data_IF_612796024342
#
_entry.id   IF_612796024342
#
_cell.length_a   1.000
_cell.length_b   1.000
_cell.length_c   1.000
_cell.angle_alpha   90.00
_cell.angle_beta   90.00
_cell.angle_gamma   90.00
#
_symmetry.space_group_name_H-M   'P 1'
#
loop_
_entity.id
_entity.type
_entity.pdbx_description
1 polymer ?
#
# COMPACT_ATOMS: atom_id res chain seq x y z
N UNK A 1 -15.69 7.75 -25.13
CA UNK A 1 -15.37 7.65 -23.49
C UNK A 1 -15.07 8.72 -22.75
N UNK A 2 -15.36 9.53 -21.81
CA UNK A 2 -14.78 10.56 -21.13
C UNK A 2 -13.53 10.42 -20.72
N UNK A 3 -12.51 10.96 -21.12
CA UNK A 3 -10.88 10.55 -20.54
C UNK A 3 -11.39 10.97 -18.88
N UNK A 4 -11.44 10.32 -18.34
CA UNK A 4 -10.74 10.58 -16.69
C UNK A 4 -9.23 11.56 -16.60
N UNK A 5 -9.64 13.07 -17.11
CA UNK A 5 -8.35 13.61 -16.06
C UNK A 5 -8.50 13.91 -14.93
N UNK A 6 -6.94 13.90 -14.50
CA UNK A 6 -6.68 14.11 -12.86
C UNK A 6 -6.97 15.64 -12.69
N UNK A 7 -8.07 15.83 -11.84
CA UNK A 7 -8.06 17.30 -11.49
C UNK A 7 -6.91 17.65 -10.86
N UNK A 8 -6.85 18.68 -10.22
CA UNK A 8 -5.93 19.45 -9.04
C UNK A 8 -6.04 18.55 -7.95
N UNK A 9 -7.05 19.09 -7.85
CA UNK A 9 -7.59 18.40 -6.41
C UNK A 9 -7.53 16.68 -5.98
N UNK A 10 -7.86 15.98 -6.92
CA UNK A 10 -8.02 14.69 -7.12
C UNK A 10 -6.46 14.38 -7.01
N UNK A 11 -5.64 14.97 -7.64
CA UNK A 11 -3.81 15.00 -7.31
C UNK A 11 -3.63 15.28 -5.87
N UNK A 12 -3.90 16.12 -5.55
CA UNK A 12 -3.69 16.78 -4.28
C UNK A 12 -4.24 15.72 -2.81
N UNK A 13 -5.24 15.12 -3.44
CA UNK A 13 -6.26 14.15 -2.32
C UNK A 13 -5.23 12.69 -2.50
N UNK A 14 -4.76 12.52 -3.55
CA UNK A 14 -3.58 11.43 -3.88
C UNK A 14 -2.64 11.46 -2.85
N UNK A 15 -1.26 13.20 -3.36
CA UNK A 15 -0.66 13.31 -2.28
C UNK A 15 -1.03 13.08 -0.80
N UNK A 16 -1.77 13.70 -0.51
CA UNK A 16 -1.89 13.44 1.09
C UNK A 16 -2.33 11.83 1.42
N UNK A 17 -3.11 11.14 0.38
CA UNK A 17 -3.07 9.65 1.04
C UNK A 17 -1.87 9.01 0.58
N UNK A 18 -0.95 9.19 0.29
CA UNK A 18 -0.16 8.78 -0.27
C UNK A 18 1.74 9.38 1.15
N UNK A 19 1.05 10.01 1.76
CA UNK A 19 2.05 10.79 2.60
C UNK A 19 2.88 11.68 1.80
N UNK A 20 2.95 11.86 0.70
CA UNK A 20 3.97 12.67 0.06
C UNK A 20 3.57 14.17 -0.20
N UNK A 21 4.65 15.20 -0.16
CA UNK A 21 4.78 16.55 -0.33
C UNK A 21 4.46 16.52 -1.46
N UNK A 22 3.51 17.96 -1.42
CA UNK A 22 3.99 18.21 -2.79
C UNK A 22 5.38 19.45 -3.35
N UNK A 23 5.55 18.34 -3.72
CA UNK A 23 7.38 19.24 -4.75
C UNK A 23 6.86 20.33 -5.74
N UNK A 24 7.59 21.08 -6.01
CA UNK A 24 7.98 21.62 -7.79
C UNK A 24 7.72 20.59 -8.83
N UNK A 25 7.91 19.39 -8.16
CA UNK A 25 8.08 17.94 -9.41
C UNK A 25 6.44 17.88 -9.63
N UNK A 26 5.38 18.45 -8.91
CA UNK A 26 4.37 17.83 -8.90
C UNK A 26 3.10 17.87 -10.28
N UNK A 27 3.70 18.91 -10.80
CA UNK A 27 3.09 18.99 -12.44
C UNK A 27 3.46 17.78 -13.75
N UNK A 28 5.12 17.53 -13.21
CA UNK A 28 5.75 16.30 -13.83
C UNK A 28 5.00 14.96 -13.41
N UNK A 29 4.96 14.55 -12.76
CA UNK A 29 4.11 13.27 -11.62
C UNK A 29 2.48 13.40 -12.02
N UNK A 30 1.65 14.50 -12.05
CA UNK A 30 0.65 14.43 -12.04
C UNK A 30 0.25 13.87 -14.16
N UNK A 31 1.14 14.79 -14.74
CA UNK A 31 1.54 14.23 -16.50
C UNK A 31 2.09 12.10 -16.65
N UNK A 32 2.64 12.61 -15.37
CA UNK A 32 2.84 10.87 -15.95
C UNK A 32 1.80 9.59 -15.48
N UNK A 33 1.36 10.33 -14.14
CA UNK A 33 -0.09 9.46 -13.46
C UNK A 33 -0.98 9.17 -14.65
N UNK A 34 -1.39 10.52 -15.51
CA UNK A 34 -2.41 10.57 -16.72
C UNK A 34 -1.96 9.30 -17.60
N UNK A 35 -0.69 9.57 -17.93
CA UNK A 35 0.19 8.37 -19.24
C UNK A 35 0.13 7.57 -18.62
N UNK A 36 -0.12 6.75 -17.24
CA UNK A 36 0.18 5.77 -16.93
C UNK A 36 -1.43 5.73 -16.80
N UNK A 37 -2.78 5.98 -16.26
CA UNK A 37 -4.00 5.76 -16.56
C UNK A 37 -4.38 4.90 -18.13
N UNK A 38 -4.07 6.27 -18.85
CA UNK A 38 -4.11 5.69 -20.55
C UNK A 38 -3.36 4.65 -20.65
N UNK A 39 -2.63 4.23 -20.38
CA UNK A 39 -2.17 2.44 -20.56
C UNK A 39 -2.50 1.52 -19.88
N UNK A 40 -3.01 1.96 -18.62
CA UNK A 40 -4.00 0.93 -18.43
C UNK A 40 -5.62 0.61 -18.34
N UNK A 41 -5.86 1.76 -19.44
CA UNK A 41 -7.13 1.92 -20.93
C UNK A 41 -6.75 0.79 -21.50
N UNK A 42 -5.53 0.74 -22.03
CA UNK A 42 -5.16 -0.20 -23.08
C UNK A 42 -5.40 -1.68 -22.77
N UNK A 43 -4.73 -2.10 -21.66
CA UNK A 43 -4.36 -2.94 -20.95
C UNK A 43 -5.90 -3.40 -20.74
N UNK A 44 -7.01 -2.75 -19.80
CA UNK A 44 -8.25 -3.42 -19.72
C UNK A 44 -9.21 -3.88 -21.07
N UNK A 45 -8.90 -3.42 -22.27
CA UNK A 45 -9.18 -4.15 -23.23
C UNK A 45 -9.21 -5.50 -23.65
N UNK A 46 -7.53 -6.16 -22.92
CA UNK A 46 -7.59 -7.10 -23.52
C UNK A 46 -7.30 -8.21 -21.53
N UNK A 47 -7.71 -7.24 -20.44
CA UNK A 47 -8.16 -8.18 -19.29
C UNK A 47 -9.38 -8.67 -19.33
N UNK A 48 -9.71 -10.27 -19.24
CA UNK A 48 -10.79 -10.80 -19.37
C UNK A 48 -11.51 -11.06 -18.93
N UNK A 49 -12.04 -9.72 -18.07
CA UNK A 49 -11.99 -9.73 -16.53
C UNK A 49 -12.11 -9.82 -15.31
N UNK A 50 -12.76 -9.89 -14.30
CA UNK A 50 -12.55 -10.27 -13.08
C UNK A 50 -12.08 -12.19 -13.19
N UNK A 51 -10.88 -12.23 -13.36
CA UNK A 51 -10.31 -13.32 -13.68
C UNK A 51 -10.37 -14.72 -13.05
N UNK A 52 -10.88 -15.69 -13.13
CA UNK A 52 -10.22 -17.03 -13.26
C UNK A 52 -9.38 -17.14 -13.14
N UNK A 53 -8.52 -16.60 -12.72
CA UNK A 53 -7.38 -16.68 -13.15
C UNK A 53 -6.60 -17.00 -11.38
N UNK A 54 -6.23 -18.59 -11.61
CA UNK A 54 -6.07 -18.80 -10.29
C UNK A 54 -4.68 -18.02 -9.88
N UNK A 55 -3.88 -17.26 -10.63
CA UNK A 55 -2.71 -16.59 -10.35
C UNK A 55 -2.49 -15.51 -10.00
N UNK A 56 -3.62 -14.74 -9.88
CA UNK A 56 -3.99 -13.40 -9.72
C UNK A 56 -3.93 -12.93 -8.19
N UNK A 57 -4.53 -13.96 -7.16
CA UNK A 57 -4.04 -13.50 -5.80
C UNK A 57 -2.53 -13.55 -5.50
N UNK A 58 -1.74 -12.77 -5.56
CA UNK A 58 -1.03 -12.20 -4.99
C UNK A 58 -0.19 -13.60 -3.59
N UNK A 59 -0.03 -15.13 -3.95
CA UNK A 59 0.69 -16.08 -2.98
C UNK A 59 -0.79 -16.52 -1.92
N UNK A 60 -1.73 -15.77 -2.18
CA UNK A 60 -2.97 -15.97 -1.66
C UNK A 60 -4.01 -16.53 -1.95
N UNK A 61 -3.88 -16.71 -3.46
CA UNK A 61 -4.70 -17.19 -4.80
C UNK A 61 -4.68 -18.88 -4.69
N UNK A 62 -4.18 -19.85 -3.48
CA UNK A 62 -4.84 -20.68 -3.86
C UNK A 62 -5.53 -20.89 -2.43
N UNK A 63 -5.87 -20.41 -1.86
CA UNK A 63 -6.76 -20.35 -0.70
C UNK A 63 -7.94 -19.34 -0.22
N UNK A 64 -8.17 -18.50 -1.12
CA UNK A 64 -8.89 -17.54 -0.93
C UNK A 64 -9.87 -18.14 -2.05
N UNK A 65 -11.15 -18.40 -1.44
CA UNK A 65 -12.78 -18.32 -2.29
C UNK A 65 -13.09 -17.05 -1.93
N UNK A 66 -12.72 -16.10 -2.82
CA UNK A 66 -14.07 -14.60 -1.96
C UNK A 66 -12.98 -14.16 -1.08
N UNK A 67 -13.75 -13.41 -0.26
CA UNK A 67 -13.28 -12.08 0.70
C UNK A 67 -12.87 -12.77 1.85
N UNK A 68 -12.44 -14.75 2.07
CA UNK A 68 -12.33 -15.23 3.01
C UNK A 68 -11.08 -15.92 3.16
N UNK A 69 -9.77 -16.12 3.68
CA UNK A 69 -9.02 -16.82 3.79
C UNK A 69 -9.55 -17.92 4.09
N UNK A 70 -9.64 -19.39 3.70
CA UNK A 70 -9.70 -20.79 3.87
C UNK A 70 -8.41 -20.97 4.40
N UNK A 71 -8.63 -21.34 5.35
CA UNK A 71 -7.41 -21.69 6.54
C UNK A 71 -7.42 -23.09 6.34
N UNK A 72 -8.43 -23.66 5.87
CA UNK A 72 -8.53 -25.14 5.57
C UNK A 72 -7.61 -25.53 4.39
N UNK A 73 -7.58 -24.55 3.55
CA UNK A 73 -6.66 -24.83 2.02
C UNK A 73 -5.42 -24.60 2.27
N UNK A 74 -4.90 -23.83 3.54
CA UNK A 74 -3.26 -23.55 3.61
C UNK A 74 -3.38 -23.46 5.02
N UNK A 75 -3.46 -24.58 6.01
CA UNK A 75 -3.17 -25.25 6.91
C UNK A 75 -1.94 -24.66 7.92
N UNK A 76 -0.95 -24.53 6.58
CA UNK A 76 0.45 -23.73 7.55
C UNK A 76 0.21 -22.49 6.97
N UNK A 77 -0.09 -21.59 6.88
CA UNK A 77 -0.69 -20.09 7.05
C UNK A 77 -0.95 -19.91 8.46
N UNK A 78 -1.80 -20.51 8.89
CA UNK A 78 -1.83 -20.55 11.13
C UNK A 78 -0.56 -20.14 11.51
N UNK A 79 -0.13 -19.24 11.78
CA UNK A 79 0.90 -19.50 13.14
C UNK A 79 0.68 -19.60 13.99
N UNK A 80 1.56 -20.73 14.73
CA UNK A 80 0.91 -21.74 16.06
C UNK A 80 1.62 -20.20 17.07
N UNK A 81 0.70 -20.78 17.83
CA UNK A 81 0.86 -19.39 19.42
C UNK A 81 1.93 -19.85 19.95
N UNK A 82 3.33 -19.93 19.66
CA UNK A 82 4.82 -19.48 20.20
C UNK A 82 5.10 -18.43 19.89
N UNK A 83 5.77 -18.03 21.07
CA UNK A 83 6.35 -17.00 21.41
C UNK A 83 7.80 -16.86 21.23
N UNK A 84 8.46 -16.09 20.17
CA UNK A 84 9.69 -15.96 19.54
C UNK A 84 10.33 -14.77 20.33
N UNK A 85 11.41 -14.74 20.63
CA UNK A 85 12.37 -13.71 21.41
C UNK A 85 12.56 -12.39 19.63
N UNK A 86 12.05 -11.21 20.62
CA UNK A 86 11.73 -10.41 20.32
C UNK A 86 13.00 -9.24 19.27
N UNK A 87 13.32 -8.53 18.86
CA UNK A 87 14.51 -8.03 18.58
C UNK A 87 15.03 -7.30 19.90
N UNK A 88 16.43 -7.49 19.60
CA UNK A 88 17.30 -6.51 20.84
C UNK A 88 16.88 -4.86 20.92
N UNK A 89 16.90 -4.45 22.02
CA UNK A 89 16.96 -2.73 22.14
C UNK A 89 18.27 -1.94 21.52
N UNK A 90 19.23 -2.96 21.34
CA UNK A 90 20.52 -2.49 20.55
C UNK A 90 19.97 -2.85 19.17
N UNK A 91 19.22 -3.42 18.39
CA UNK A 91 19.19 -3.93 17.23
C UNK A 91 17.87 -2.34 17.34
N UNK A 92 16.89 -2.42 17.59
CA UNK A 92 15.86 -1.23 17.78
C UNK A 92 16.71 0.22 17.65
N UNK A 93 17.64 0.57 18.13
CA UNK A 93 18.50 1.74 18.14
C UNK A 93 19.54 1.70 17.26
N UNK A 94 19.54 0.73 16.79
CA UNK A 94 20.51 0.71 14.75
C UNK A 94 19.04 0.88 13.90
N UNK A 95 18.05 0.49 14.07
CA UNK A 95 16.70 0.96 12.87
C UNK A 95 16.82 2.37 12.82
N UNK A 96 16.69 3.03 13.87
CA UNK A 96 16.19 4.80 14.16
C UNK A 96 16.84 5.67 14.77
N UNK A 97 17.30 6.86 14.61
CA UNK A 97 17.78 7.68 15.52
C UNK A 97 17.10 8.03 16.30
N UNK A 98 15.55 7.97 16.20
CA UNK A 98 14.72 8.52 17.26
C UNK A 98 14.10 7.91 17.96
N UNK A 99 15.36 6.60 18.67
CA UNK A 99 14.79 5.48 19.26
C UNK A 99 15.40 5.93 20.72
N UNK A 100 14.30 6.56 22.01
CA UNK A 100 15.19 6.26 23.57
C UNK A 100 14.25 6.40 24.39
N UNK A 101 15.20 5.75 25.62
CA UNK A 101 14.55 5.64 26.42
C UNK A 101 13.02 4.34 26.49
N UNK A 102 13.48 3.37 25.25
CA UNK A 102 12.74 2.47 25.03
C UNK A 102 11.47 2.13 24.17
N UNK A 103 11.21 4.16 23.76
CA UNK A 103 10.40 4.31 22.85
C UNK A 103 10.83 5.10 21.73
N UNK A 104 10.08 5.46 20.66
CA UNK A 104 10.77 5.68 19.61
C UNK A 104 9.62 7.09 19.49
N UNK A 105 10.81 8.22 19.58
CA UNK A 105 10.52 9.16 19.41
C UNK A 105 9.72 9.92 17.99
N UNK A 106 8.31 10.85 17.75
CA UNK A 106 7.87 10.91 16.65
C UNK A 106 7.48 12.69 17.22
N UNK A 107 6.92 13.34 16.19
CA UNK A 107 6.24 14.83 17.04
C UNK A 107 4.68 14.13 17.24
N UNK A 108 4.50 14.96 18.29
CA UNK A 108 3.20 15.41 19.21
C UNK A 108 2.31 14.86 17.82
N UNK A 109 1.29 13.92 17.67
CA UNK A 109 0.37 14.55 17.01
C UNK A 109 -0.84 15.35 17.59
N UNK A 110 -0.95 16.65 16.75
CA UNK A 110 -1.48 18.02 16.94
C UNK A 110 -2.99 17.32 16.73
N UNK A 111 -3.83 17.66 17.80
CA UNK A 111 -5.56 17.68 17.59
C UNK A 111 -6.10 18.50 16.29
N UNK A 112 -6.26 17.91 15.08
CA UNK A 112 -6.34 18.14 13.97
C UNK A 112 -6.41 19.57 13.73
N UNK A 113 -5.75 20.42 13.35
CA UNK A 113 -5.52 21.79 12.72
C UNK A 113 -4.43 22.03 11.42
N UNK A 114 -4.71 21.47 10.35
CA UNK A 114 -4.43 22.46 9.04
C UNK A 114 -5.03 22.03 8.13
#
# INVERSE_FOLDING_TARGET
>A
MAQQRITSDIFAQLLTLSHLESSECAVGLATQIEDIIQYFSVVEQFDPGPRDDPDTDNAQGRCSQGNKIDVDCCPDWVRKDVALPGLSVHDLKRLSTEFADGYFRAPRALDGSA
#
